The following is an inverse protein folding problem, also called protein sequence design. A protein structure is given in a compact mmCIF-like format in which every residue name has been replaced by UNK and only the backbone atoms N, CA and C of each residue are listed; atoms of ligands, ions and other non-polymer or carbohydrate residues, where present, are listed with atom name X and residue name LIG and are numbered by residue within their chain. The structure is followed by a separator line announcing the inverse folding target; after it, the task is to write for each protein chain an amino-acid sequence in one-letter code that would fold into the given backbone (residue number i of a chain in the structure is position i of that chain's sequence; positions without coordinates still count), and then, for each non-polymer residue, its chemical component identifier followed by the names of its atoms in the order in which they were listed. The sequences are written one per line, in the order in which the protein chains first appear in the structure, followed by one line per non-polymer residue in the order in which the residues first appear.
data_IF_886594873929
#
_entry.id   IF_886594873929
#
_cell.length_a   1.000
_cell.length_b   1.000
_cell.length_c   1.000
_cell.angle_alpha   90.00
_cell.angle_beta   90.00
_cell.angle_gamma   90.00
#
_symmetry.space_group_name_H-M   'P 1'
#
loop_
_entity.id
_entity.type
_entity.pdbx_description
1 polymer ?
#
# COMPACT_ATOMS: atom_id res chain seq x y z
N UNK A 1 -15.36 6.57 2.72
CA UNK A 1 -15.17 7.66 1.65
C UNK A 1 -16.39 8.84 2.52
N UNK A 2 -17.59 8.13 2.21
CA UNK A 2 -18.47 9.36 2.80
C UNK A 2 -18.58 10.30 3.59
N UNK A 3 -18.36 9.72 4.86
CA UNK A 3 -18.09 10.42 6.34
C UNK A 3 -16.79 10.91 6.08
N UNK A 4 -16.20 10.98 5.32
CA UNK A 4 -14.57 11.66 5.43
C UNK A 4 -15.02 12.94 3.85
N UNK A 5 -15.86 12.92 3.20
CA UNK A 5 -16.55 13.44 2.02
C UNK A 5 -15.22 13.51 0.91
N UNK A 6 -14.62 12.61 0.77
CA UNK A 6 -13.21 12.95 -0.10
C UNK A 6 -13.82 11.46 -1.09
N UNK A 7 -13.44 11.76 -1.75
CA UNK A 7 -13.27 10.40 -3.42
C UNK A 7 -12.53 9.89 -3.52
N UNK A 8 -12.52 8.17 -3.89
CA UNK A 8 -11.39 7.14 -3.68
C UNK A 8 -10.23 7.54 -4.44
N UNK A 9 -10.31 8.43 -5.40
CA UNK A 9 -9.19 9.13 -5.89
C UNK A 9 -7.81 10.19 -4.74
N UNK A 10 -8.52 10.11 -3.94
CA UNK A 10 -8.53 10.94 -2.66
C UNK A 10 -7.43 10.45 -1.71
N UNK A 11 -8.01 9.04 -1.62
CA UNK A 11 -7.39 7.90 -0.76
C UNK A 11 -6.53 7.39 -1.21
N UNK A 12 -5.73 6.93 -0.22
CA UNK A 12 -4.99 5.44 -0.07
C UNK A 12 -5.37 4.52 1.20
N UNK A 13 -5.42 2.95 0.94
CA UNK A 13 -5.70 2.13 1.69
C UNK A 13 -3.80 1.53 2.22
N UNK A 14 -4.09 1.30 3.84
CA UNK A 14 -2.96 0.19 4.38
C UNK A 14 -3.50 -0.72 4.75
N UNK A 15 -3.03 -2.01 4.11
CA UNK A 15 -3.54 -3.45 4.46
C UNK A 15 -2.71 -4.32 4.94
N UNK A 16 -2.88 -5.44 5.31
CA UNK A 16 -2.39 -6.62 5.39
C UNK A 16 -2.82 -7.58 5.15
N UNK A 17 -4.14 -8.26 4.29
CA UNK A 17 -4.86 -9.54 4.24
C UNK A 17 -5.02 -9.42 2.91
N UNK A 18 -5.55 -10.81 2.77
CA UNK A 18 -6.54 -10.85 1.49
C UNK A 18 -7.33 -10.24 0.93
N UNK A 19 -8.69 -10.22 2.37
CA UNK A 19 -9.46 -9.31 1.92
C UNK A 19 -9.99 -8.21 2.36
N UNK A 20 -8.79 -7.51 2.90
CA UNK A 20 -8.21 -5.61 2.67
C UNK A 20 -7.77 -5.61 1.54
N UNK A 21 -7.19 -5.96 0.53
CA UNK A 21 -6.95 -5.51 -0.49
C UNK A 21 -8.15 -6.12 -1.66
N UNK A 22 -8.98 -6.60 -0.83
CA UNK A 22 -10.29 -7.06 -2.40
C UNK A 22 -11.61 -5.79 -2.19
N UNK A 23 -11.32 -5.46 -0.61
CA UNK A 23 -12.58 -4.18 -0.10
C UNK A 23 -11.97 -2.84 -1.07
N UNK A 24 -10.78 -3.26 -0.74
CA UNK A 24 -9.60 -1.52 -1.01
C UNK A 24 -9.91 -1.54 -2.55
N UNK A 25 -9.34 -2.23 -3.02
CA UNK A 25 -10.01 -2.66 -4.86
C UNK A 25 -11.47 -2.42 -5.04
N UNK A 26 -12.25 -3.18 -4.43
CA UNK A 26 -13.73 -2.58 -4.98
C UNK A 26 -14.14 -1.53 -4.56
N UNK A 27 -13.34 -0.75 -3.44
CA UNK A 27 -14.00 0.64 -3.43
C UNK A 27 -12.86 1.68 -4.22
N UNK A 28 -12.15 1.20 -5.36
CA UNK A 28 -10.86 2.41 -6.29
C UNK A 28 -10.17 2.63 -5.19
N UNK A 29 -9.36 2.14 -4.09
CA UNK A 29 -8.19 3.09 -3.73
C UNK A 29 -6.88 2.07 -3.94
N UNK A 30 -5.73 3.10 -4.17
CA UNK A 30 -4.58 2.36 -4.28
C UNK A 30 -4.01 2.23 -3.07
N UNK A 31 -3.68 0.40 -3.01
CA UNK A 31 -3.44 0.25 -1.39
C UNK A 31 -1.94 -0.19 -1.51
N UNK A 32 -1.29 0.23 -0.01
CA UNK A 32 0.00 -0.20 0.27
C UNK A 32 -0.68 -1.73 1.46
N UNK A 33 0.47 -2.91 1.08
CA UNK A 33 0.37 -4.12 1.78
C UNK A 33 1.68 -3.97 3.23
N UNK A 34 1.59 -4.12 4.11
CA UNK A 34 2.40 -4.56 4.95
C UNK A 34 1.97 -5.87 5.32
N UNK A 35 2.78 -7.15 4.80
CA UNK A 35 2.35 -8.74 5.24
C UNK A 35 2.83 -9.38 6.87
N UNK A 36 2.05 -9.47 7.68
CA UNK A 36 2.70 -10.87 8.35
C UNK A 36 2.96 -11.91 8.48
N UNK A 37 3.37 -12.86 9.89
CA UNK A 37 3.63 -14.38 8.95
C UNK A 37 2.44 -14.87 8.88
N UNK A 38 1.27 -14.61 9.10
CA UNK A 38 -0.07 -15.19 8.59
C UNK A 38 -0.24 -15.06 7.27
N UNK A 39 -0.06 -13.51 6.62
CA UNK A 39 -0.28 -13.26 5.66
C UNK A 39 0.75 -13.18 3.72
N UNK A 40 1.74 -13.75 4.49
CA UNK A 40 3.12 -13.43 3.55
C UNK A 40 3.12 -14.67 1.88
N UNK A 41 2.12 -15.46 2.12
CA UNK A 41 1.66 -16.10 0.96
C UNK A 41 0.32 -15.97 0.17
N UNK A 42 -0.28 -15.04 0.62
CA UNK A 42 -1.14 -14.24 -0.01
C UNK A 42 -1.26 -13.19 -1.11
N UNK A 43 -1.95 -13.97 -2.47
CA UNK A 43 -1.77 -12.74 -3.60
C UNK A 43 -2.36 -11.51 -3.25
N UNK A 44 -1.25 -10.69 -3.16
CA UNK A 44 -1.41 -9.27 -3.46
C UNK A 44 -1.00 -8.57 -4.56
N UNK A 45 -1.54 -8.96 -5.98
CA UNK A 45 -0.94 -8.87 -7.27
C UNK A 45 -1.23 -7.54 -7.76
N UNK A 46 -2.64 -7.28 -6.75
CA UNK A 46 -2.89 -5.83 -7.36
C UNK A 46 -2.48 -4.83 -6.44
N UNK A 47 -1.43 -4.65 -5.19
CA UNK A 47 -0.98 -4.07 -4.51
C UNK A 47 -0.20 -2.91 -5.12
N UNK A 48 -0.13 -1.63 -4.95
CA UNK A 48 1.10 -0.81 -5.71
C UNK A 48 2.26 -1.15 -5.18
N UNK A 49 2.41 -1.29 -3.58
CA UNK A 49 3.48 -1.83 -2.75
C UNK A 49 2.99 -3.28 -2.13
N UNK A 50 4.30 -4.15 -1.50
CA UNK A 50 4.17 -4.80 -0.58
C UNK A 50 5.34 -5.19 0.31
N UNK A 51 5.27 -4.65 1.45
CA UNK A 51 6.27 -4.27 2.03
C UNK A 51 6.41 -5.74 3.39
N UNK A 52 7.30 -6.14 4.19
CA UNK A 52 7.45 -6.99 5.19
C UNK A 52 7.21 -5.72 6.91
N UNK A 53 7.44 -4.67 6.45
CA UNK A 53 7.05 -3.67 7.20
C UNK A 53 7.03 -2.26 7.10
N UNK A 54 6.84 -1.19 7.50
CA UNK A 54 6.78 -0.17 6.70
C UNK A 54 8.62 0.69 7.59
N UNK A 55 8.73 -0.18 8.41
CA UNK A 55 10.35 -0.30 8.15
C UNK A 55 10.54 1.70 8.81
N UNK A 56 12.12 1.86 9.21
CA UNK A 56 12.22 3.29 9.56
C UNK A 56 14.29 3.50 9.17
N UNK A 57 14.17 4.86 9.61
CA UNK A 57 15.34 5.61 9.35
C UNK A 57 16.96 4.33 9.86
N UNK A 58 16.61 3.62 10.46
CA UNK A 58 17.30 2.62 11.05
C UNK A 58 17.44 1.51 10.98
N UNK A 59 15.91 0.77 10.71
CA UNK A 59 15.18 -0.20 10.33
C UNK A 59 14.23 -0.17 8.95
N UNK A 60 15.63 -0.51 7.87
CA UNK A 60 14.80 -0.70 6.64
C UNK A 60 13.87 -1.79 6.50
N UNK A 61 13.05 -1.25 5.44
CA UNK A 61 11.96 -2.45 4.82
C UNK A 61 12.54 -3.63 3.66
N UNK A 62 12.19 -4.37 3.43
CA UNK A 62 11.65 -5.45 2.21
C UNK A 62 10.88 -5.48 1.34
N UNK A 63 10.95 -4.93 0.07
CA UNK A 63 9.89 -4.90 -0.69
C UNK A 63 9.52 -6.26 -0.95
N UNK A 64 8.33 -6.52 -1.06
CA UNK A 64 8.20 -8.18 -1.81
C UNK A 64 7.45 -7.47 -2.95
N UNK A 65 6.74 -6.82 -3.10
CA UNK A 65 5.96 -6.63 -4.70
C UNK A 65 6.45 -5.48 -4.94
N UNK A 66 6.45 -4.59 -6.00
CA UNK A 66 6.38 -3.44 -6.39
C UNK A 66 7.81 -2.49 -6.74
N UNK A 67 7.62 -1.36 -6.57
CA UNK A 67 8.81 -0.49 -6.72
C UNK A 67 8.85 0.43 -5.69
N UNK A 68 9.66 0.88 -4.37
CA UNK A 68 9.84 1.66 -3.63
C UNK A 68 10.91 3.15 -3.56
N UNK A 69 11.26 2.60 -4.89
CA UNK A 69 11.68 4.31 -5.58
C UNK A 69 12.99 4.45 -5.18
N UNK A 70 13.89 3.28 -4.58
CA UNK A 70 14.64 4.41 -4.10
C UNK A 70 14.70 4.33 -2.32
N UNK A 71 13.52 4.18 -2.15
CA UNK A 71 13.14 4.73 -0.30
C UNK A 71 13.33 3.35 0.36
N UNK A 72 14.07 3.83 1.76
CA UNK A 72 14.07 1.95 2.48
C UNK A 72 13.08 1.89 3.72
N UNK A 73 12.82 3.19 3.95
CA UNK A 73 10.94 2.97 4.78
C UNK A 73 10.04 3.72 4.43
N UNK A 74 8.99 3.65 4.92
CA UNK A 74 7.70 4.27 4.08
C UNK A 74 7.35 5.45 5.09
N UNK A 75 7.64 6.39 4.31
CA UNK A 75 7.62 7.85 4.91
C UNK A 75 6.32 8.77 4.05
N UNK A 76 5.84 9.99 3.71
CA UNK A 76 5.02 10.81 3.34
C UNK A 76 5.25 10.80 2.10
N UNK A 77 6.46 11.03 1.39
CA UNK A 77 7.09 11.06 0.26
C UNK A 77 7.10 10.04 -0.53
N UNK A 78 7.17 8.57 0.01
CA UNK A 78 6.90 7.43 -0.70
C UNK A 78 5.03 7.41 -1.12
N UNK A 79 4.57 7.38 0.14
CA UNK A 79 2.87 7.48 0.09
C UNK A 79 2.71 7.86 -1.02
N UNK A 80 2.84 9.82 -1.10
CA UNK A 80 2.31 10.41 -2.13
C UNK A 80 3.33 10.36 -3.83
N UNK A 81 3.97 9.23 -3.95
CA UNK A 81 4.40 8.89 -4.93
C UNK A 81 3.73 7.39 -5.53
N UNK A 82 3.27 6.44 -4.34
CA UNK A 82 2.70 5.63 -4.40
C UNK A 82 1.53 6.26 -5.16
N UNK A 83 0.53 6.83 -4.23
CA UNK A 83 -0.91 7.70 -4.60
C UNK A 83 -1.21 8.11 -6.04
N UNK A 84 0.10 8.93 -6.18
CA UNK A 84 0.04 9.48 -7.60
C UNK A 84 0.11 8.81 -9.52
N UNK A 85 0.84 7.33 -8.83
CA UNK A 85 0.64 6.21 -9.98
C UNK A 85 -0.85 5.69 -9.88
N UNK A 86 -1.21 5.88 -8.91
CA UNK A 86 -2.52 4.68 -9.10
C UNK A 86 -4.07 5.66 -9.56
N UNK A 87 -3.95 6.82 -9.27
CA UNK A 87 -4.38 7.77 -9.76
C UNK A 87 -4.59 8.38 -11.08
N UNK A 88 -3.80 7.52 -11.92
CA UNK A 88 -3.60 7.96 -13.46
C UNK A 88 -3.57 6.67 -14.54
N UNK A 89 -5.28 5.59 -13.68
CA UNK A 89 -5.63 4.96 -15.30
C UNK A 89 -7.10 5.73 -15.38
#
# INVERSE_FOLDING_TARGET
MQELALTPAECIAFEDSHNGILASRDAGLTTIITVNDYTRDHDFSEAAIVLDTFGGPEQPFTVMQGDAMGATYLDLALVRRLHARGTGA
#
